data_IF_180910391313
#
_entry.id   IF_180910391313
#
_cell.length_a   1.000
_cell.length_b   1.000
_cell.length_c   1.000
_cell.angle_alpha   90.00
_cell.angle_beta   90.00
_cell.angle_gamma   90.00
#
_symmetry.space_group_name_H-M   'P 1'
#
loop_
_entity.id
_entity.type
_entity.pdbx_description
1 polymer ?
#
# COMPACT_ATOMS: atom_id res chain seq x y z
N UNK A 1 -43.27 3.06 9.92
CA UNK A 1 -43.40 4.45 10.47
C UNK A 1 -41.66 4.88 10.80
N UNK A 2 -41.81 6.66 10.26
CA UNK A 2 -41.23 7.63 10.65
C UNK A 2 -39.53 6.96 11.30
N UNK A 3 -38.72 7.78 11.19
CA UNK A 3 -38.37 9.14 10.81
C UNK A 3 -37.03 9.75 11.50
N UNK A 4 -36.17 10.34 11.24
CA UNK A 4 -36.19 11.46 10.61
C UNK A 4 -33.94 11.95 10.75
N UNK A 5 -33.60 12.17 9.75
CA UNK A 5 -33.33 13.79 9.52
C UNK A 5 -31.71 13.87 8.63
N UNK A 6 -32.16 14.49 7.63
CA UNK A 6 -31.58 15.78 6.60
C UNK A 6 -29.73 15.69 6.64
N UNK A 7 -29.60 15.33 5.72
CA UNK A 7 -28.40 16.02 5.06
C UNK A 7 -28.65 16.46 3.59
N UNK A 8 -29.10 17.79 3.52
CA UNK A 8 -28.90 18.33 2.44
C UNK A 8 -27.55 18.21 1.44
N UNK A 9 -27.51 17.07 0.61
CA UNK A 9 -26.38 17.30 -0.21
C UNK A 9 -26.55 18.17 -1.51
N UNK A 10 -26.44 19.04 -1.83
CA UNK A 10 -26.74 19.84 -3.43
C UNK A 10 -26.00 19.45 -4.37
N UNK A 11 -27.17 18.96 -5.50
CA UNK A 11 -26.99 18.53 -6.64
C UNK A 11 -26.49 19.51 -7.28
N UNK A 12 -25.04 19.81 -7.59
CA UNK A 12 -24.55 20.57 -8.31
C UNK A 12 -24.14 19.91 -9.71
N UNK A 13 -25.28 20.27 -10.47
CA UNK A 13 -25.45 19.49 -12.00
C UNK A 13 -24.44 20.76 -12.32
N UNK A 14 -22.98 19.90 -12.68
CA UNK A 14 -21.67 20.87 -13.55
C UNK A 14 -22.01 19.97 -14.74
N UNK A 15 -21.94 21.14 -15.90
CA UNK A 15 -22.46 20.81 -16.89
C UNK A 15 -21.35 20.69 -17.97
N UNK A 16 -20.89 19.50 -18.86
CA UNK A 16 -19.97 19.66 -20.30
C UNK A 16 -18.78 20.46 -19.81
N UNK A 17 -17.59 19.49 -20.49
CA UNK A 17 -16.91 19.69 -21.70
C UNK A 17 -15.80 18.37 -22.15
N UNK A 18 -16.29 17.72 -23.29
CA UNK A 18 -15.37 16.81 -23.36
C UNK A 18 -13.85 17.14 -24.03
N UNK A 19 -13.20 17.11 -23.19
CA UNK A 19 -11.90 17.31 -23.70
C UNK A 19 -11.48 16.11 -23.53
N UNK A 20 -11.31 15.69 -25.55
CA UNK A 20 -10.29 14.47 -26.00
C UNK A 20 -9.02 14.96 -25.47
N UNK A 21 -8.72 14.00 -24.43
CA UNK A 21 -7.76 13.96 -23.33
C UNK A 21 -7.14 12.53 -23.46
N UNK A 22 -6.73 12.56 -24.75
CA UNK A 22 -5.73 10.79 -25.05
C UNK A 22 -4.18 11.63 -24.33
N UNK A 23 -3.81 11.94 -23.18
CA UNK A 23 -3.11 12.17 -22.88
C UNK A 23 -2.55 11.04 -21.56
N UNK A 24 -2.28 9.69 -22.23
CA UNK A 24 -1.84 8.69 -21.61
C UNK A 24 -0.61 9.69 -20.57
N UNK A 25 -1.26 9.52 -19.52
CA UNK A 25 0.09 10.13 -18.71
C UNK A 25 1.07 8.76 -18.69
N UNK A 26 1.71 9.30 -19.67
CA UNK A 26 3.73 8.83 -19.57
C UNK A 26 4.11 9.38 -18.02
N UNK A 27 3.63 9.28 -17.25
CA UNK A 27 4.17 9.54 -15.93
C UNK A 27 5.86 8.97 -16.34
N UNK A 28 6.92 9.64 -16.51
CA UNK A 28 8.50 9.85 -16.55
C UNK A 28 8.64 9.42 -15.40
N UNK A 29 8.52 8.11 -15.36
CA UNK A 29 9.27 7.26 -14.25
C UNK A 29 10.61 7.92 -14.33
N UNK A 30 11.43 9.36 -13.13
CA UNK A 30 12.51 8.89 -13.07
C UNK A 30 13.09 8.04 -13.30
N UNK A 31 14.48 7.87 -13.99
CA UNK A 31 15.36 6.61 -14.12
C UNK A 31 15.73 6.38 -12.52
N UNK A 32 15.27 4.85 -12.45
CA UNK A 32 15.78 4.16 -11.39
C UNK A 32 14.97 3.55 -10.05
N UNK A 33 13.59 4.07 -9.88
CA UNK A 33 12.82 3.29 -9.01
C UNK A 33 11.64 2.47 -9.43
N UNK A 34 11.25 1.99 -10.69
CA UNK A 34 10.51 0.91 -11.41
C UNK A 34 11.16 -0.19 -10.91
N UNK A 35 10.20 -0.79 -10.11
CA UNK A 35 10.26 -1.99 -9.56
C UNK A 35 9.87 -2.95 -10.80
N UNK A 36 10.42 -4.33 -10.90
CA UNK A 36 10.09 -5.10 -12.26
C UNK A 36 8.98 -5.95 -11.70
N UNK A 37 8.13 -6.16 -12.92
CA UNK A 37 6.94 -6.71 -12.47
C UNK A 37 6.64 -8.29 -12.04
N UNK A 38 7.65 -9.06 -12.64
CA UNK A 38 7.71 -10.57 -11.88
C UNK A 38 8.06 -10.50 -10.23
N UNK A 39 8.83 -9.13 -9.82
CA UNK A 39 9.36 -8.57 -8.45
C UNK A 39 7.88 -7.97 -7.50
N UNK A 40 7.47 -7.09 -8.10
CA UNK A 40 6.58 -7.02 -7.90
C UNK A 40 5.25 -7.83 -7.31
N UNK A 41 5.14 -8.92 -9.03
CA UNK A 41 3.95 -9.95 -8.44
C UNK A 41 4.00 -10.66 -6.88
N UNK A 42 5.51 -10.90 -6.95
CA UNK A 42 5.68 -12.18 -6.19
C UNK A 42 5.58 -11.31 -4.59
N UNK A 43 5.93 -10.12 -4.55
CA UNK A 43 6.00 -9.47 -3.08
C UNK A 43 4.89 -9.32 -2.44
N UNK A 44 3.46 -8.91 -3.24
CA UNK A 44 2.37 -8.78 -3.12
C UNK A 44 1.40 -10.57 -2.76
N UNK A 45 1.86 -10.96 -3.38
CA UNK A 45 1.56 -12.34 -3.20
C UNK A 45 2.52 -12.76 -1.63
N UNK A 46 3.24 -12.85 -1.76
CA UNK A 46 3.88 -13.20 -0.43
C UNK A 46 3.31 -11.96 1.04
N UNK A 47 3.47 -11.05 0.76
CA UNK A 47 2.46 -10.21 1.56
C UNK A 47 0.75 -10.44 1.90
N UNK A 48 0.30 -11.03 0.60
CA UNK A 48 -1.06 -11.66 0.58
C UNK A 48 -1.05 -13.06 1.78
N UNK A 49 0.11 -13.87 1.60
CA UNK A 49 -0.10 -14.77 2.33
C UNK A 49 0.28 -14.88 3.93
N UNK A 50 1.09 -13.68 4.11
CA UNK A 50 1.57 -13.64 5.50
C UNK A 50 0.00 -12.65 6.13
N UNK A 51 -0.59 -11.29 5.36
CA UNK A 51 -2.32 -10.96 6.00
C UNK A 51 -2.79 -12.28 6.01
N UNK A 52 -3.28 -12.84 5.29
CA UNK A 52 -4.10 -13.65 5.76
C UNK A 52 -3.84 -14.95 6.57
N UNK A 53 -2.64 -15.65 7.33
CA UNK A 53 -1.95 -16.43 8.05
C UNK A 53 -1.44 -16.01 8.97
N UNK A 54 -1.35 -14.77 9.51
CA UNK A 54 -1.06 -14.05 10.64
C UNK A 54 -1.51 -14.15 11.73
N UNK A 55 -0.89 -14.59 13.02
CA UNK A 55 -2.24 -15.11 14.40
C UNK A 55 -2.89 -13.86 14.72
N UNK A 56 -1.94 -12.95 14.78
CA UNK A 56 -2.40 -11.61 15.32
C UNK A 56 -2.86 -10.76 14.04
N UNK A 57 -3.79 -10.73 13.46
CA UNK A 57 -4.18 -10.09 11.81
C UNK A 57 -4.53 -8.72 12.31
N UNK A 58 -5.44 -8.74 13.19
CA UNK A 58 -6.67 -7.37 13.41
C UNK A 58 -5.90 -6.41 13.98
N UNK A 59 -4.95 -6.89 15.02
CA UNK A 59 -3.79 -5.63 15.41
C UNK A 59 -2.84 -4.63 14.53
N UNK A 60 -2.67 -5.51 12.87
CA UNK A 60 -1.35 -5.18 11.94
C UNK A 60 -2.00 -3.81 11.61
N UNK A 61 -1.15 -2.92 11.41
CA UNK A 61 -1.38 -2.10 10.42
C UNK A 61 -0.47 -2.48 8.83
N UNK A 62 -1.79 -3.47 8.12
CA UNK A 62 -1.40 -4.00 6.68
C UNK A 62 -1.30 -2.90 5.73
N UNK A 63 -1.87 -2.03 5.36
CA UNK A 63 -1.28 -0.56 4.81
C UNK A 63 0.29 0.07 5.45
N UNK A 64 0.25 -0.10 6.30
CA UNK A 64 1.48 0.35 6.62
C UNK A 64 2.59 -0.58 6.44
N UNK A 65 2.58 -1.67 6.70
CA UNK A 65 3.51 -2.98 6.58
C UNK A 65 3.90 -3.26 4.31
N UNK A 66 2.57 -3.25 4.20
CA UNK A 66 2.86 -3.46 2.64
C UNK A 66 3.59 -1.85 2.22
N UNK A 67 3.67 -0.74 2.12
CA UNK A 67 3.93 0.21 2.00
C UNK A 67 5.41 0.26 2.29
N UNK A 68 6.02 -0.10 3.50
CA UNK A 68 7.84 -0.22 3.72
C UNK A 68 7.59 -1.28 3.08
N UNK A 69 7.71 -2.74 3.26
CA UNK A 69 7.95 -3.21 2.43
C UNK A 69 8.15 -3.44 0.78
N UNK A 70 7.18 -2.68 -0.15
CA UNK A 70 7.49 -2.11 -1.27
C UNK A 70 8.34 -0.56 -1.32
N UNK A 71 8.68 0.16 -0.25
CA UNK A 71 9.61 0.73 -0.64
C UNK A 71 11.20 -0.03 -0.35
N UNK A 72 11.43 -0.72 1.13
CA UNK A 72 12.51 -1.60 0.70
C UNK A 72 13.01 -2.12 -0.45
N UNK A 73 11.84 -2.52 -1.52
CA UNK A 73 11.84 -3.34 -2.50
C UNK A 73 12.03 -2.54 -3.86
N UNK A 74 11.87 -1.32 -3.99
CA UNK A 74 11.38 -0.20 -5.13
C UNK A 74 12.17 -0.48 -5.97
N UNK A 75 13.64 -1.01 -5.97
CA UNK A 75 15.14 -1.44 -6.81
C UNK A 75 14.94 -2.92 -7.75
N UNK A 76 13.81 -3.61 -6.95
CA UNK A 76 13.75 -5.16 -6.86
C UNK A 76 14.06 -5.84 -8.58
N UNK A 77 14.66 -6.25 -9.02
CA UNK A 77 15.22 -6.65 -10.38
C UNK A 77 14.55 -8.16 -10.53
N UNK A 78 14.53 -9.21 -9.76
CA UNK A 78 14.11 -10.22 -9.82
C UNK A 78 13.23 -11.05 -8.53
N UNK A 79 12.59 -12.22 -8.47
CA UNK A 79 11.79 -11.72 -7.27
C UNK A 79 12.69 -12.38 -6.17
N UNK A 80 13.70 -13.04 -6.16
CA UNK A 80 14.67 -12.66 -5.04
C UNK A 80 15.32 -11.52 -4.25
N UNK A 81 15.17 -10.91 -5.19
CA UNK A 81 15.32 -9.19 -4.34
C UNK A 81 14.57 -8.89 -3.19
N UNK A 82 13.23 -9.32 -3.20
CA UNK A 82 12.07 -8.98 -2.87
C UNK A 82 12.39 -9.79 -1.01
N UNK A 83 12.92 -10.92 -1.00
CA UNK A 83 13.06 -12.19 -0.03
C UNK A 83 13.79 -10.90 1.31
N UNK A 84 14.43 -9.75 1.19
CA UNK A 84 14.66 -9.18 2.57
C UNK A 84 13.67 -8.27 2.80
N UNK A 85 12.74 -7.30 2.18
CA UNK A 85 11.41 -6.84 2.22
C UNK A 85 10.48 -7.98 2.97
N UNK A 86 10.18 -9.08 2.37
CA UNK A 86 9.35 -10.37 3.00
C UNK A 86 10.01 -10.37 4.64
N UNK A 87 11.30 -10.41 4.37
CA UNK A 87 11.84 -11.29 5.98
C UNK A 87 11.71 -9.80 7.06
N UNK A 88 11.79 -8.20 6.74
CA UNK A 88 11.66 -7.38 7.42
C UNK A 88 9.96 -7.60 7.77
N UNK A 89 8.86 -7.69 7.19
CA UNK A 89 7.80 -7.44 7.45
C UNK A 89 7.11 -8.52 8.39
N UNK A 90 7.94 -10.07 8.70
CA UNK A 90 7.95 -11.23 9.31
C UNK A 90 8.64 -10.68 10.76
N UNK A 91 9.73 -10.08 10.69
CA UNK A 91 10.15 -9.87 12.12
C UNK A 91 9.39 -8.23 12.83
N UNK A 92 8.46 -8.02 11.74
CA UNK A 92 7.59 -6.66 12.10
C UNK A 92 6.28 -6.82 12.63
N UNK A 93 6.36 -8.28 12.22
CA UNK A 93 5.10 -8.91 12.80
C UNK A 93 5.26 -9.42 14.23
N UNK A 94 6.45 -10.31 14.51
CA UNK A 94 6.97 -10.61 15.56
C UNK A 94 7.28 -9.66 16.58
N UNK A 95 8.02 -8.49 16.18
CA UNK A 95 8.23 -7.84 17.26
C UNK A 95 6.97 -6.83 17.87
N UNK A 96 5.71 -6.88 17.30
CA UNK A 96 5.02 -5.88 17.72
C UNK A 96 5.26 -4.72 17.31
N UNK A 97 6.02 -4.44 16.28
CA UNK A 97 5.93 -3.14 15.68
C UNK A 97 4.80 -2.41 14.90
N UNK A 98 4.02 -3.15 14.59
CA UNK A 98 2.64 -2.71 13.78
C UNK A 98 1.49 -2.01 15.01
N UNK A 99 1.91 -1.79 15.73
CA UNK A 99 0.60 -1.04 16.67
C UNK A 99 1.41 0.61 16.57
N UNK A 100 0.42 1.19 15.62
CA UNK A 100 0.26 2.59 15.60
C UNK A 100 1.36 3.33 15.88
N UNK A 101 2.26 3.75 15.43
CA UNK A 101 2.91 5.18 15.52
C UNK A 101 4.60 4.96 16.69
N UNK A 102 5.41 5.08 15.86
CA UNK A 102 6.81 5.62 15.98
C UNK A 102 6.69 6.49 17.17
N UNK A 103 7.10 5.40 18.57
CA UNK A 103 7.28 5.98 19.77
C UNK A 103 8.49 6.06 20.17
N UNK A 104 9.46 7.22 20.15
CA UNK A 104 10.42 7.37 21.18
C UNK A 104 10.98 6.48 21.34
N UNK A 105 12.59 5.95 20.96
CA UNK A 105 13.74 5.40 21.62
C UNK A 105 14.97 6.31 21.10
N UNK A 106 14.81 7.49 21.71
CA UNK A 106 16.44 7.89 21.37
C UNK A 106 17.42 7.06 22.57
N UNK A 107 18.62 6.82 21.99
CA UNK A 107 19.64 7.10 22.81
C UNK A 107 20.71 7.30 21.43
#
# INVERSE_FOLDING_TARGET
MRGRVRIVALVSVVLAAAVAGCTAADTEAGPDDTMAPKARAYLTSALDVMEKHALVTEDVDWPKLRQDAFTEARQARKSSDTYRAIRQGLQDLNDGHIRGGRLLIGR
#
